data_IF_811056148126
#
_entry.id   IF_811056148126
#
_cell.length_a   1.000
_cell.length_b   1.000
_cell.length_c   1.000
_cell.angle_alpha   90.00
_cell.angle_beta   90.00
_cell.angle_gamma   90.00
#
_symmetry.space_group_name_H-M   'P 1'
#
loop_
_entity.id
_entity.type
_entity.pdbx_description
1 polymer ?
#
# COMPACT_ATOMS: atom_id res chain seq x y z
N UNK A 1 18.09 5.21 15.55
CA UNK A 1 16.81 4.45 15.27
C UNK A 1 15.95 6.14 15.35
N UNK A 2 14.49 6.58 14.60
CA UNK A 2 14.04 7.18 15.10
C UNK A 2 12.55 6.18 14.74
N UNK A 3 11.54 7.34 15.93
CA UNK A 3 10.02 6.64 15.66
C UNK A 3 9.59 7.92 15.39
N UNK A 4 9.12 7.88 14.10
CA UNK A 4 7.85 9.24 13.82
C UNK A 4 6.63 8.72 14.10
N UNK A 5 5.63 9.94 14.64
CA UNK A 5 4.69 9.38 15.20
C UNK A 5 3.55 10.55 15.37
N UNK A 6 2.46 10.34 15.12
CA UNK A 6 1.53 12.02 15.36
C UNK A 6 1.19 11.53 16.38
N UNK A 7 0.02 12.53 17.09
CA UNK A 7 -0.72 12.51 18.55
C UNK A 7 -1.56 11.53 18.84
N UNK A 8 -2.18 10.63 17.93
CA UNK A 8 -3.20 9.52 18.06
C UNK A 8 -2.79 7.98 17.44
N UNK A 9 -1.48 7.80 17.49
CA UNK A 9 -0.62 6.85 17.93
C UNK A 9 0.37 6.47 18.45
N UNK A 10 0.18 7.52 19.70
CA UNK A 10 1.33 7.31 20.47
C UNK A 10 1.65 6.37 21.77
N UNK A 11 0.42 6.02 21.75
CA UNK A 11 0.53 4.49 22.22
C UNK A 11 1.35 3.52 21.49
N UNK A 12 1.06 3.27 20.53
CA UNK A 12 2.04 1.98 19.61
C UNK A 12 3.84 2.24 19.11
N UNK A 13 3.76 4.15 19.10
CA UNK A 13 4.71 4.65 19.17
C UNK A 13 5.54 4.22 20.33
N UNK A 14 5.07 4.67 21.35
CA UNK A 14 5.62 4.16 22.42
C UNK A 14 5.97 3.03 22.93
N UNK A 15 5.17 1.83 23.05
CA UNK A 15 5.46 0.65 23.14
C UNK A 15 6.70 -0.44 21.76
N UNK A 16 6.92 0.81 20.46
CA UNK A 16 7.83 0.51 19.87
C UNK A 16 9.65 0.87 20.17
N UNK A 17 9.53 2.60 21.24
CA UNK A 17 10.54 3.20 21.48
C UNK A 17 10.74 2.33 22.80
N UNK A 18 9.85 1.59 23.47
CA UNK A 18 9.87 0.86 24.61
C UNK A 18 10.80 -0.30 24.31
N UNK A 19 10.93 -1.27 23.53
CA UNK A 19 11.25 -2.43 22.74
C UNK A 19 12.50 -1.95 22.16
N UNK A 20 12.47 -0.61 21.34
CA UNK A 20 13.57 -0.57 21.00
C UNK A 20 15.13 -0.71 21.85
N UNK A 21 14.81 0.57 22.79
CA UNK A 21 15.64 0.88 23.97
C UNK A 21 16.09 -0.61 25.21
N UNK A 22 15.03 -1.79 25.18
CA UNK A 22 15.55 -2.97 25.83
C UNK A 22 15.88 -3.36 24.53
N UNK A 23 16.31 -3.95 23.43
CA UNK A 23 17.28 -3.57 22.41
C UNK A 23 18.12 -3.09 22.46
N UNK A 24 18.93 -2.13 23.52
CA UNK A 24 19.91 -1.63 22.91
C UNK A 24 20.21 -0.98 21.86
N UNK A 25 18.68 -0.26 21.38
CA UNK A 25 19.04 0.76 20.27
C UNK A 25 19.09 2.30 20.99
N UNK A 26 19.76 2.69 20.46
CA UNK A 26 19.82 3.84 20.71
C UNK A 26 19.08 4.86 19.79
N UNK A 27 17.84 4.75 20.02
CA UNK A 27 16.36 5.33 19.99
C UNK A 27 15.64 6.55 20.30
N UNK A 28 14.70 7.14 19.31
CA UNK A 28 14.65 8.77 19.66
C UNK A 28 13.08 8.40 19.21
N UNK A 29 12.16 9.34 20.21
CA UNK A 29 10.38 9.69 19.51
C UNK A 29 10.50 10.99 18.91
N UNK A 30 9.93 11.13 17.90
CA UNK A 30 9.30 12.42 17.20
C UNK A 30 7.71 12.68 17.01
N UNK A 31 7.03 13.38 17.77
CA UNK A 31 5.69 13.18 17.85
C UNK A 31 5.94 14.63 16.94
N UNK A 32 4.44 14.68 15.76
CA UNK A 32 4.10 15.88 14.97
C UNK A 32 2.82 15.79 15.29
N UNK A 33 1.98 16.70 14.50
CA UNK A 33 0.17 16.53 14.62
C UNK A 33 -0.12 16.12 13.42
N UNK A 34 -1.22 15.13 13.16
CA UNK A 34 -1.71 14.28 12.18
C UNK A 34 -1.95 15.03 10.85
N UNK A 35 -1.08 14.62 9.82
CA UNK A 35 -1.47 14.92 8.94
C UNK A 35 -3.18 14.61 8.41
N UNK A 36 -3.09 15.72 7.48
CA UNK A 36 -4.47 15.83 6.27
C UNK A 36 -4.79 14.79 5.67
N UNK A 37 -3.76 14.58 4.96
CA UNK A 37 -4.00 13.08 4.05
C UNK A 37 -2.46 12.31 3.65
N UNK A 38 -3.13 11.37 2.96
CA UNK A 38 -1.84 10.62 2.83
C UNK A 38 -0.92 11.49 1.51
N UNK A 39 0.46 10.97 2.33
CA UNK A 39 1.33 11.74 1.27
C UNK A 39 1.82 13.18 1.30
N UNK A 40 1.16 13.89 2.72
CA UNK A 40 1.30 15.19 2.89
C UNK A 40 2.86 15.07 3.71
N UNK A 41 3.59 15.93 3.16
CA UNK A 41 4.89 16.45 3.66
C UNK A 41 4.79 16.08 5.46
N UNK A 42 5.58 15.60 6.20
CA UNK A 42 6.03 15.85 7.72
C UNK A 42 6.57 17.64 7.18
N UNK A 43 6.32 17.71 9.02
CA UNK A 43 7.39 19.21 9.45
C UNK A 43 8.82 18.95 9.21
N UNK A 44 9.16 20.45 8.94
CA UNK A 44 10.78 20.19 8.28
C UNK A 44 12.00 19.55 9.55
N UNK A 45 11.64 20.09 10.54
CA UNK A 45 12.25 19.11 11.26
C UNK A 45 12.22 17.89 11.65
N UNK A 46 11.57 17.35 11.62
CA UNK A 46 10.65 15.66 11.28
C UNK A 46 11.71 15.11 10.21
N UNK A 47 11.63 15.70 9.10
CA UNK A 47 12.63 15.18 7.87
C UNK A 47 13.96 15.48 7.96
N UNK A 48 14.41 16.42 8.30
CA UNK A 48 16.04 17.05 8.53
C UNK A 48 16.23 15.29 9.48
N UNK A 49 15.07 15.36 11.08
CA UNK A 49 15.65 13.90 11.94
C UNK A 49 15.68 12.28 11.08
N UNK A 50 14.60 12.42 9.72
CA UNK A 50 14.90 11.22 9.43
C UNK A 50 15.95 10.80 8.34
N UNK A 51 16.57 11.36 8.23
CA UNK A 51 17.94 11.55 7.30
C UNK A 51 18.99 11.19 8.40
N UNK A 52 18.64 11.69 9.65
CA UNK A 52 20.56 11.73 10.22
C UNK A 52 20.33 10.19 11.38
N UNK A 53 19.65 9.46 10.88
CA UNK A 53 19.14 8.21 11.70
C UNK A 53 19.39 6.87 10.89
N UNK A 54 20.14 5.97 11.05
CA UNK A 54 19.87 4.92 10.03
C UNK A 54 18.74 4.00 9.79
N UNK A 55 17.95 4.05 10.96
CA UNK A 55 16.28 3.46 10.87
C UNK A 55 15.22 4.08 11.25
N UNK A 56 14.00 4.41 9.99
CA UNK A 56 12.58 5.39 10.52
C UNK A 56 11.93 4.11 10.80
N UNK A 57 11.09 4.23 11.84
CA UNK A 57 9.58 3.64 11.99
C UNK A 57 8.78 4.66 11.82
N UNK A 58 7.50 4.82 11.21
CA UNK A 58 6.60 5.78 11.51
C UNK A 58 5.08 5.18 11.46
N UNK A 59 4.78 5.00 12.79
CA UNK A 59 3.62 4.56 13.14
C UNK A 59 2.74 5.90 12.96
N UNK A 60 1.46 6.18 11.85
CA UNK A 60 1.23 7.59 11.68
C UNK A 60 -0.21 7.74 11.17
N UNK A 61 -0.73 8.28 11.84
CA UNK A 61 -2.05 8.24 10.84
C UNK A 61 -2.52 8.20 9.12
N UNK A 62 -1.83 8.90 8.90
CA UNK A 62 -1.71 9.47 7.43
C UNK A 62 -0.52 8.80 7.07
N UNK A 63 -0.52 8.39 5.95
CA UNK A 63 1.15 7.53 5.40
C UNK A 63 1.90 8.35 5.04
N UNK A 64 2.96 8.02 5.17
CA UNK A 64 4.11 9.22 4.95
C UNK A 64 5.06 8.19 3.50
N UNK A 65 4.56 7.19 3.41
CA UNK A 65 5.18 6.47 2.31
C UNK A 65 5.62 6.81 0.69
N UNK A 66 4.33 7.89 0.19
CA UNK A 66 5.42 8.82 -1.13
C UNK A 66 5.71 9.80 -0.42
N UNK A 67 6.14 10.57 0.69
CA UNK A 67 6.96 11.68 0.91
C UNK A 67 8.05 11.92 0.41
N UNK A 68 8.50 13.16 0.00
CA UNK A 68 9.81 13.51 -0.24
C UNK A 68 10.79 13.44 0.82
N UNK A 69 10.30 13.48 1.51
CA UNK A 69 10.91 13.42 3.41
C UNK A 69 11.43 11.85 3.59
N UNK A 70 10.76 11.03 3.05
CA UNK A 70 10.88 9.51 3.08
C UNK A 70 11.66 8.92 2.01
N UNK A 71 11.60 9.64 0.67
CA UNK A 71 12.88 9.41 -0.36
C UNK A 71 13.82 9.54 0.21
N UNK A 72 14.41 11.06 0.29
CA UNK A 72 14.92 11.71 0.90
C UNK A 72 15.67 10.86 2.17
N UNK A 73 15.46 10.13 2.74
CA UNK A 73 15.76 9.60 3.68
C UNK A 73 16.46 7.96 3.26
N UNK A 74 16.04 7.26 2.54
CA UNK A 74 16.04 6.13 1.69
C UNK A 74 17.34 6.69 1.39
N UNK A 75 17.33 7.86 0.31
CA UNK A 75 18.37 8.12 -0.56
C UNK A 75 19.92 8.35 0.03
N UNK A 76 19.74 8.81 1.59
CA UNK A 76 20.99 8.94 2.51
C UNK A 76 21.00 7.53 3.36
N UNK A 77 20.35 6.72 2.27
CA UNK A 77 20.76 4.94 2.93
C UNK A 77 20.01 4.73 4.41
N UNK A 78 19.28 5.31 4.97
CA UNK A 78 18.54 5.15 5.62
C UNK A 78 17.02 4.13 5.18
N UNK A 79 16.59 3.13 6.18
CA UNK A 79 15.92 1.65 6.38
C UNK A 79 14.73 2.72 6.75
N UNK A 80 13.49 2.75 6.15
CA UNK A 80 12.48 2.80 6.55
C UNK A 80 11.03 1.73 6.68
N UNK A 81 9.97 2.18 7.79
CA UNK A 81 9.37 0.88 7.73
C UNK A 81 8.06 1.79 8.28
N UNK A 82 7.27 1.85 7.07
CA UNK A 82 5.63 3.14 7.10
C UNK A 82 4.98 1.91 7.75
N UNK A 83 3.77 2.69 8.50
CA UNK A 83 3.11 2.01 9.26
C UNK A 83 1.42 2.57 9.36
N UNK A 84 0.79 3.19 8.63
CA UNK A 84 0.02 3.97 8.03
C UNK A 84 -1.21 3.26 8.82
N UNK A 85 -2.26 4.47 9.37
CA UNK A 85 -3.27 3.67 10.26
C UNK A 85 -3.37 2.56 11.10
N UNK A 86 -2.09 1.93 11.54
CA UNK A 86 -1.97 1.09 12.27
C UNK A 86 -2.31 1.27 13.56
N UNK A 87 -3.29 0.05 14.35
CA UNK A 87 -4.03 -0.15 15.40
C UNK A 87 -3.48 -1.17 16.41
N UNK A 88 -3.41 -1.01 17.41
CA UNK A 88 -2.93 -1.52 18.93
C UNK A 88 -3.73 -2.96 18.37
N UNK A 89 -4.69 -3.48 17.66
CA UNK A 89 -5.54 -5.09 17.54
C UNK A 89 -4.36 -5.28 16.37
N UNK A 90 -3.60 -4.53 15.57
CA UNK A 90 -2.70 -5.04 14.62
C UNK A 90 -1.19 -5.51 14.96
N UNK A 91 -1.39 -5.06 16.70
CA UNK A 91 -0.11 -5.34 17.01
C UNK A 91 -0.06 -6.49 17.63
N UNK A 92 -0.71 -7.07 17.99
CA UNK A 92 -1.29 -8.19 18.59
C UNK A 92 -1.82 -9.38 17.81
N UNK A 93 -2.67 -8.62 16.60
CA UNK A 93 -3.28 -9.70 15.79
C UNK A 93 -3.23 -9.83 14.17
N UNK A 94 -3.25 -10.34 13.48
CA UNK A 94 -3.19 -10.05 11.78
C UNK A 94 -1.99 -9.90 11.43
N UNK A 95 -1.86 -9.40 10.43
CA UNK A 95 -0.63 -9.27 9.43
C UNK A 95 0.84 -9.11 10.01
N UNK A 96 1.10 -8.19 10.84
CA UNK A 96 2.17 -7.93 11.65
C UNK A 96 2.68 -9.10 12.59
N UNK A 97 1.98 -10.26 13.20
CA UNK A 97 2.12 -11.29 13.45
C UNK A 97 2.38 -12.65 12.95
N UNK A 98 2.36 -12.08 11.19
CA UNK A 98 3.22 -13.47 10.22
C UNK A 98 4.91 -13.52 10.36
N UNK A 99 4.84 -14.89 10.31
CA UNK A 99 6.46 -15.08 10.37
C UNK A 99 6.91 -14.44 8.80
N UNK A 100 7.85 -13.71 9.28
CA UNK A 100 8.61 -12.74 8.08
C UNK A 100 9.16 -13.71 7.23
N UNK A 101 9.73 -14.74 7.04
CA UNK A 101 10.24 -15.51 6.29
C UNK A 101 9.17 -16.36 5.19
N UNK A 102 8.07 -16.80 5.96
CA UNK A 102 6.72 -17.04 5.50
C UNK A 102 6.14 -16.17 4.24
N UNK A 103 5.78 -15.12 4.81
CA UNK A 103 5.33 -13.84 4.17
C UNK A 103 6.57 -13.34 2.85
N UNK A 104 8.01 -13.57 3.13
CA UNK A 104 8.86 -13.13 2.22
C UNK A 104 8.92 -14.46 1.23
N UNK A 105 8.73 -15.87 1.49
CA UNK A 105 8.44 -16.73 0.54
C UNK A 105 7.49 -17.02 -0.45
N UNK A 106 6.17 -16.59 0.55
CA UNK A 106 4.84 -16.63 -0.41
C UNK A 106 5.19 -15.63 -1.20
N UNK A 107 5.71 -14.35 -0.73
CA UNK A 107 5.64 -13.05 -1.81
C UNK A 107 6.82 -13.31 -3.25
N UNK A 108 7.64 -14.26 -3.06
CA UNK A 108 8.31 -14.23 -4.06
C UNK A 108 7.82 -15.45 -4.78
N UNK A 109 7.37 -16.40 -4.42
CA UNK A 109 7.12 -17.25 -5.06
C UNK A 109 5.60 -17.06 -6.17
N UNK A 110 5.12 -16.35 -5.48
CA UNK A 110 3.92 -15.48 -6.25
C UNK A 110 4.24 -14.78 -7.23
N UNK A 111 5.35 -13.73 -7.21
CA UNK A 111 6.22 -13.18 -8.36
C UNK A 111 6.81 -13.66 -9.45
N UNK A 112 7.42 -14.88 -9.16
CA UNK A 112 8.23 -15.80 -10.42
C UNK A 112 6.73 -15.88 -11.27
N UNK A 113 5.49 -16.43 -10.92
CA UNK A 113 4.34 -16.46 -11.28
C UNK A 113 4.10 -15.89 -12.38
N UNK A 114 4.46 -14.59 -12.36
CA UNK A 114 3.69 -13.25 -13.43
C UNK A 114 5.06 -12.71 -14.29
N UNK A 115 6.47 -13.56 -14.27
CA UNK A 115 7.14 -13.47 -14.49
C UNK A 115 7.38 -14.00 -16.24
N UNK A 116 7.56 -13.06 -16.70
CA UNK A 116 7.17 -12.78 -18.71
C UNK A 116 6.13 -12.58 -18.99
N UNK A 117 4.96 -12.36 -17.75
CA UNK A 117 3.36 -11.83 -18.57
C UNK A 117 3.98 -10.62 -18.62
N UNK A 118 2.67 -10.09 -20.25
CA UNK A 118 2.65 -8.94 -20.44
C UNK A 118 1.21 -8.74 -20.16
N UNK A 119 0.36 -9.38 -20.01
CA UNK A 119 -1.15 -9.03 -19.44
C UNK A 119 -1.55 -9.85 -18.33
N UNK A 120 -2.17 -8.82 -17.18
CA UNK A 120 -3.20 -9.70 -16.33
C UNK A 120 -4.26 -9.09 -16.18
N UNK A 121 -5.19 -10.08 -16.39
CA UNK A 121 -6.58 -9.85 -15.89
C UNK A 121 -6.90 -10.46 -14.45
N UNK A 122 -8.14 -9.52 -14.01
CA UNK A 122 -8.66 -10.16 -12.61
C UNK A 122 -10.20 -10.40 -13.03
N UNK A 123 -10.69 -11.08 -12.44
CA UNK A 123 -12.30 -11.34 -12.45
C UNK A 123 -12.48 -11.78 -11.30
N UNK A 124 -13.66 -11.40 -10.83
CA UNK A 124 -14.73 -11.93 -9.82
C UNK A 124 -16.13 -11.87 -9.96
N UNK A 125 -16.71 -12.92 -9.03
CA UNK A 125 -18.09 -12.84 -9.05
C UNK A 125 -19.26 -11.54 -8.78
N UNK A 126 -18.90 -10.74 -8.45
CA UNK A 126 -19.35 -9.48 -8.16
C UNK A 126 -19.37 -8.61 -9.56
N UNK A 127 -18.55 -8.90 -10.66
CA UNK A 127 -18.68 -8.63 -11.66
C UNK A 127 -17.00 -7.44 -12.15
N UNK A 128 -16.19 -7.64 -11.63
CA UNK A 128 -14.57 -7.45 -11.77
C UNK A 128 -14.28 -7.78 -13.10
N UNK A 129 -14.15 -7.54 -13.95
CA UNK A 129 -13.37 -7.74 -15.21
C UNK A 129 -12.65 -6.90 -16.17
N UNK A 130 -11.36 -6.94 -15.55
CA UNK A 130 -10.59 -5.77 -16.11
C UNK A 130 -8.80 -6.57 -16.67
N UNK A 131 -8.53 -5.75 -17.73
CA UNK A 131 -7.13 -5.96 -18.37
C UNK A 131 -5.88 -5.35 -17.85
N UNK A 132 -5.02 -5.44 -17.47
CA UNK A 132 -3.95 -4.54 -17.61
C UNK A 132 -2.63 -5.20 -18.27
N UNK A 133 -2.26 -4.03 -18.73
CA UNK A 133 -0.76 -4.35 -19.48
C UNK A 133 0.28 -4.57 -18.25
N UNK A 134 1.35 -4.91 -18.04
CA UNK A 134 2.39 -4.97 -17.25
C UNK A 134 3.77 -5.10 -17.95
N UNK A 135 5.17 -4.58 -16.98
CA UNK A 135 5.77 -5.12 -17.05
C UNK A 135 6.80 -5.54 -16.38
N UNK A 136 7.15 -7.15 -16.53
CA UNK A 136 7.52 -7.91 -15.31
C UNK A 136 8.99 -7.20 -14.50
N UNK A 137 9.17 -6.68 -15.79
CA UNK A 137 10.39 -6.41 -14.76
C UNK A 137 10.52 -5.27 -14.06
N UNK A 138 9.19 -4.69 -14.10
CA UNK A 138 8.80 -3.59 -12.97
C UNK A 138 7.86 -3.77 -11.79
N UNK A 139 7.78 -5.21 -11.39
CA UNK A 139 7.30 -5.83 -10.19
C UNK A 139 8.25 -5.47 -9.22
N UNK A 140 7.35 -5.09 -7.68
CA UNK A 140 8.07 -4.94 -6.86
C UNK A 140 7.44 -5.43 -5.44
N UNK A 141 7.65 -5.80 -4.76
CA UNK A 141 8.00 -7.30 -3.87
C UNK A 141 7.83 -6.44 -1.98
N UNK A 142 7.20 -6.23 -1.42
CA UNK A 142 6.86 -5.56 -0.28
C UNK A 142 7.09 -7.03 0.78
N UNK A 143 7.67 -7.27 1.11
CA UNK A 143 7.94 -8.60 2.03
C UNK A 143 8.76 -8.26 3.62
N UNK A 144 8.77 -6.61 4.30
CA UNK A 144 8.61 -6.74 5.32
C UNK A 144 10.01 -7.02 5.78
N UNK A 145 11.12 -7.19 4.66
CA UNK A 145 12.48 -7.36 5.29
C UNK A 145 13.13 -6.04 4.56
N UNK A 146 13.77 -5.32 5.39
CA UNK A 146 13.94 -4.32 4.99
C UNK A 146 15.85 -4.05 5.48
N UNK A 147 16.91 -5.15 5.08
CA UNK A 147 18.36 -4.86 5.47
C UNK A 147 18.96 -4.27 4.82
N UNK A 148 18.74 -3.87 3.54
CA UNK A 148 19.91 -2.95 2.89
C UNK A 148 19.28 -1.67 3.17
N UNK A 149 20.48 -0.56 3.05
CA UNK A 149 20.56 0.59 2.79
C UNK A 149 19.89 1.65 2.08
N UNK A 150 18.70 2.34 2.93
CA UNK A 150 18.18 3.03 2.04
C UNK A 150 17.17 2.05 1.66
N UNK A 151 16.91 1.18 1.89
CA UNK A 151 15.30 0.03 1.71
C UNK A 151 13.96 0.99 2.13
N UNK A 152 12.51 0.29 1.83
CA UNK A 152 12.19 0.66 2.53
C UNK A 152 10.64 0.14 2.41
N UNK A 153 9.57 -0.08 3.35
CA UNK A 153 8.94 -1.31 3.53
C UNK A 153 7.39 -0.90 4.33
N UNK A 154 6.45 -1.30 4.19
CA UNK A 154 5.25 -1.16 4.80
C UNK A 154 4.81 -2.51 5.97
N UNK A 155 4.24 -2.00 7.17
CA UNK A 155 4.42 -3.08 8.42
C UNK A 155 2.88 -2.93 8.64
N UNK A 156 2.02 -4.12 8.56
CA UNK A 156 2.24 -5.04 7.92
C UNK A 156 2.64 -5.14 6.89
N UNK A 157 3.53 -5.94 6.10
CA UNK A 157 3.81 -6.25 4.68
C UNK A 157 3.65 -7.98 3.92
N UNK A 158 3.65 -7.86 3.07
CA UNK A 158 3.23 -9.41 1.97
C UNK A 158 2.05 -8.65 1.29
N UNK A 159 2.65 -8.87 -0.73
CA UNK A 159 2.09 -8.28 -1.62
C UNK A 159 3.28 -8.23 -2.79
N UNK A 160 2.99 -8.55 -3.80
CA UNK A 160 3.41 -8.11 -5.48
C UNK A 160 2.56 -7.38 -5.71
N UNK A 161 3.23 -6.15 -6.03
CA UNK A 161 2.98 -4.94 -7.05
C UNK A 161 3.59 -4.57 -8.22
N UNK A 162 2.64 -3.57 -8.90
CA UNK A 162 3.66 -2.50 -10.29
C UNK A 162 2.72 -1.67 -10.53
N UNK A 163 3.43 -0.93 -11.35
CA UNK A 163 2.55 -0.04 -11.71
C UNK A 163 1.91 -0.14 -13.36
N UNK A 164 0.67 -0.91 -13.75
CA UNK A 164 0.30 -1.21 -15.07
C UNK A 164 0.16 0.42 -15.81
N UNK A 165 0.24 -0.40 -17.31
CA UNK A 165 0.00 0.60 -18.37
C UNK A 165 -1.86 0.00 -19.23
N UNK A 166 -1.98 0.51 -19.97
CA UNK A 166 -3.00 0.61 -20.63
C UNK A 166 -4.39 -0.46 -20.10
N UNK A 167 -5.01 -0.17 -18.72
CA UNK A 167 -6.15 -0.31 -18.10
C UNK A 167 -7.09 -0.47 -18.26
N UNK A 168 -8.36 -1.52 -18.92
CA UNK A 168 -9.83 -1.07 -19.41
C UNK A 168 -10.51 -2.61 -18.91
N UNK A 169 -11.75 -1.70 -18.90
CA UNK A 169 -12.70 -2.70 -18.36
C UNK A 169 -13.28 -2.68 -16.74
N UNK A 170 -13.61 -3.06 -16.51
CA UNK A 170 -14.36 -2.95 -14.66
C UNK A 170 -13.91 -3.13 -13.69
N UNK A 171 -13.55 -2.69 -12.67
CA UNK A 171 -13.52 -3.34 -11.22
C UNK A 171 -14.35 -3.14 -10.46
N UNK A 172 -15.19 -4.14 -9.51
CA UNK A 172 -15.83 -3.68 -8.29
C UNK A 172 -14.92 -4.26 -7.40
N UNK A 173 -14.96 -3.13 -6.55
CA UNK A 173 -14.23 -3.20 -5.06
C UNK A 173 -15.21 -3.40 -4.28
N UNK A 174 -14.75 -4.42 -3.09
CA UNK A 174 -16.21 -4.97 -2.31
C UNK A 174 -15.60 -5.47 -0.94
N UNK A 175 -14.16 -4.61 -1.06
CA UNK A 175 -13.33 -4.39 0.65
C UNK A 175 -13.09 -3.49 0.60
N UNK A 176 -12.52 -2.53 1.65
CA UNK A 176 -11.98 -1.43 1.78
C UNK A 176 -11.23 -0.55 0.52
N UNK A 177 -11.51 0.67 1.12
CA UNK A 177 -10.52 1.86 0.25
C UNK A 177 -9.98 3.29 0.60
N UNK A 178 -8.73 3.27 0.60
CA UNK A 178 -8.25 4.43 0.89
C UNK A 178 -9.48 5.89 1.22
N UNK A 179 -9.62 6.39 2.34
CA UNK A 179 -10.16 7.56 2.30
C UNK A 179 -11.86 7.36 2.14
N UNK A 180 -12.40 5.59 2.45
CA UNK A 180 -13.56 5.61 2.30
C UNK A 180 -13.97 4.49 3.83
N UNK A 181 -12.81 3.59 3.68
CA UNK A 181 -13.00 2.42 5.16
C UNK A 181 -13.80 1.32 4.44
N UNK A 182 -14.17 0.27 4.83
CA UNK A 182 -14.76 -0.83 4.86
C UNK A 182 -15.73 -0.31 3.75
N UNK A 183 -16.60 -1.14 2.91
CA UNK A 183 -17.62 -0.92 2.02
C UNK A 183 -18.88 -1.25 2.71
N UNK A 184 -19.53 -1.15 2.54
CA UNK A 184 -20.88 -2.05 3.13
C UNK A 184 -21.08 -2.35 2.13
N UNK A 185 -21.42 -1.89 0.85
CA UNK A 185 -22.00 -2.60 -0.57
C UNK A 185 -20.92 -2.19 -2.06
N UNK A 186 -20.66 -2.73 -2.77
CA UNK A 186 -19.77 -2.73 -3.72
C UNK A 186 -20.08 -1.13 -4.37
N UNK A 187 -18.64 -0.82 -4.89
CA UNK A 187 -18.07 0.40 -5.29
C UNK A 187 -17.69 -0.21 -7.08
N UNK A 188 -18.24 0.04 -7.81
CA UNK A 188 -18.19 -0.12 -9.40
C UNK A 188 -17.30 1.04 -10.26
N UNK A 189 -16.46 0.87 -11.03
CA UNK A 189 -15.26 1.80 -11.41
C UNK A 189 -15.07 1.18 -12.87
N UNK A 190 -15.73 1.64 -14.14
CA UNK A 190 -15.74 1.77 -15.41
C UNK A 190 -14.13 2.19 -15.48
N UNK A 191 -13.01 1.56 -16.45
CA UNK A 191 -11.98 2.02 -16.73
C UNK A 191 -11.72 1.95 -18.10
N UNK A 192 -10.98 3.18 -18.93
CA UNK A 192 -10.70 2.56 -20.40
C UNK A 192 -9.40 3.73 -20.38
N UNK A 193 -8.67 3.11 -21.20
CA UNK A 193 -7.18 3.98 -21.43
C UNK A 193 -5.85 4.15 -19.92
N UNK A 194 -6.54 3.21 -19.40
CA UNK A 194 -6.17 3.58 -18.21
C UNK A 194 -6.77 4.22 -16.89
N UNK A 195 -7.75 5.11 -17.39
CA UNK A 195 -8.60 6.28 -16.30
C UNK A 195 -9.68 5.87 -16.31
N UNK A 196 -10.00 5.62 -14.84
CA UNK A 196 -11.55 5.96 -13.72
C UNK A 196 -12.06 6.40 -14.67
N UNK A 197 -12.67 6.09 -15.55
CA UNK A 197 -13.85 7.68 -16.43
C UNK A 197 -15.74 7.20 -15.45
N UNK A 198 -15.64 5.98 -15.39
CA UNK A 198 -17.13 5.96 -14.60
C UNK A 198 -17.27 5.16 -13.29
N UNK A 199 -18.22 5.91 -11.96
CA UNK A 199 -18.12 5.45 -10.78
C UNK A 199 -19.00 5.61 -10.43
N UNK A 200 -19.52 4.37 -9.94
CA UNK A 200 -20.88 3.98 -9.64
C UNK A 200 -21.41 2.93 -7.73
N UNK A 201 -22.53 3.43 -7.33
CA UNK A 201 -22.15 2.48 -5.79
C UNK A 201 -21.79 3.00 -4.32
N UNK A 202 -21.51 2.04 -3.88
CA UNK A 202 -21.51 2.60 -2.36
C UNK A 202 -20.37 3.90 -2.45
N UNK A 203 -20.45 5.02 -1.49
CA UNK A 203 -19.77 6.15 -1.38
C UNK A 203 -18.90 6.69 -3.00
N UNK A 204 -19.84 6.50 -3.94
CA UNK A 204 -19.06 7.24 -5.14
C UNK A 204 -19.14 8.09 -5.33
N UNK A 205 -19.89 9.18 -4.64
CA UNK A 205 -19.53 10.54 -4.37
C UNK A 205 -18.92 11.44 -3.13
N UNK A 206 -18.24 10.04 -2.51
CA UNK A 206 -17.17 10.87 -1.89
C UNK A 206 -16.11 10.22 -2.32
N UNK A 207 -15.74 9.22 -3.25
CA UNK A 207 -14.63 9.12 -3.87
C UNK A 207 -14.27 10.00 -5.15
N UNK A 208 -15.80 10.39 -5.55
CA UNK A 208 -15.44 11.89 -6.17
C UNK A 208 -15.21 13.24 -6.02
N UNK A 209 -15.79 13.45 -4.92
CA UNK A 209 -15.24 14.37 -3.56
C UNK A 209 -13.65 14.52 -3.80
N UNK A 210 -12.84 13.46 -3.59
CA UNK A 210 -11.88 12.80 -3.44
C UNK A 210 -10.84 13.47 -4.56
N UNK A 211 -11.13 13.00 -5.50
CA UNK A 211 -10.26 12.55 -7.06
C UNK A 211 -10.57 14.00 -7.71
N UNK A 212 -12.29 14.43 -8.12
CA UNK A 212 -12.51 15.43 -8.79
C UNK A 212 -11.54 16.50 -9.05
N UNK A 213 -11.58 17.48 -7.83
CA UNK A 213 -10.79 18.60 -7.68
C UNK A 213 -9.22 18.36 -8.05
N UNK A 214 -8.48 17.23 -8.04
CA UNK A 214 -7.32 16.77 -8.50
C UNK A 214 -7.04 16.69 -10.34
N UNK A 215 -7.94 16.41 -10.55
CA UNK A 215 -7.99 16.18 -12.45
C UNK A 215 -7.69 14.55 -12.44
N UNK A 216 -7.51 14.97 -13.92
CA UNK A 216 -7.97 13.32 -14.79
C UNK A 216 -6.31 12.58 -14.12
N UNK A 217 -5.47 12.96 -14.15
CA UNK A 217 -4.46 12.70 -12.65
C UNK A 217 -4.54 11.55 -12.04
N UNK A 218 -5.72 12.21 -11.24
CA UNK A 218 -6.33 11.18 -10.18
C UNK A 218 -6.68 10.30 -10.35
N UNK A 219 -7.42 9.90 -11.71
CA UNK A 219 -8.20 8.91 -12.23
C UNK A 219 -7.39 7.98 -12.88
N UNK A 220 -6.12 8.10 -12.87
CA UNK A 220 -5.32 7.30 -13.21
C UNK A 220 -5.29 5.63 -12.36
N UNK A 221 -5.20 4.75 -13.15
CA UNK A 221 -4.88 3.47 -11.89
C UNK A 221 -3.63 3.34 -12.01
N UNK A 222 -3.20 3.82 -10.78
CA UNK A 222 -1.94 3.51 -10.33
C UNK A 222 -1.01 2.76 -10.00
N UNK A 223 -1.92 1.06 -9.59
CA UNK A 223 -1.16 0.24 -8.74
C UNK A 223 -2.54 -1.06 -9.60
N UNK A 224 -1.55 -2.14 -9.55
CA UNK A 224 -2.17 -3.43 -9.54
C UNK A 224 -1.43 -3.96 -8.31
N UNK A 225 -2.21 -5.05 -7.60
CA UNK A 225 -1.30 -5.56 -6.48
C UNK A 225 -1.76 -6.81 -6.11
N UNK A 226 -1.49 -7.43 -5.33
CA UNK A 226 -1.76 -9.23 -4.95
C UNK A 226 -1.36 -9.25 -3.89
N UNK A 227 -2.28 -9.30 -2.71
CA UNK A 227 -1.74 -9.90 -0.85
C UNK A 227 -1.05 -11.18 -0.98
N UNK A 228 -0.61 -10.94 -0.13
CA UNK A 228 0.79 -12.60 0.38
C UNK A 228 0.52 -12.67 1.55
N UNK A 229 0.32 -12.01 2.69
CA UNK A 229 0.55 -12.43 4.11
C UNK A 229 -0.91 -13.01 4.75
N UNK A 230 -0.13 -14.22 5.03
CA UNK A 230 -1.30 -15.47 5.48
C UNK A 230 -1.62 -14.86 6.89
N UNK A 231 -1.57 -14.30 7.60
CA UNK A 231 -1.87 -13.61 8.86
C UNK A 231 -2.97 -12.20 8.85
N UNK A 232 -2.85 -11.56 7.90
CA UNK A 232 -3.51 -10.73 8.06
C UNK A 232 -5.15 -10.48 7.17
N UNK A 233 -5.87 -9.64 8.13
CA UNK A 233 -7.27 -9.68 7.62
C UNK A 233 -7.86 -8.31 6.98
N UNK A 234 -9.31 -8.99 6.87
CA UNK A 234 -9.94 -7.55 5.95
C UNK A 234 -10.69 -7.07 7.86
N UNK A 235 -10.08 -6.35 8.12
CA UNK A 235 -10.41 -5.38 9.32
C UNK A 235 -11.29 -3.69 8.74
N UNK A 236 -10.96 -3.60 7.44
CA UNK A 236 -11.17 -2.03 7.04
C UNK A 236 -10.33 -1.11 7.06
N UNK A 237 -9.14 -1.43 7.54
CA UNK A 237 -7.67 -0.50 7.78
C UNK A 237 -7.10 -1.09 6.19
N UNK A 238 -6.73 -0.21 5.41
CA UNK A 238 -6.28 -0.56 4.12
C UNK A 238 -4.61 -1.41 4.09
N UNK A 239 -3.69 -0.68 5.26
CA UNK A 239 -2.79 -0.97 5.26
C UNK A 239 -2.65 -2.76 5.54
N UNK A 240 -3.43 -2.96 6.18
CA UNK A 240 -3.34 -4.65 6.47
C UNK A 240 -4.66 -5.33 5.44
N UNK A 241 -5.25 -4.77 4.68
CA UNK A 241 -6.55 -4.95 3.99
C UNK A 241 -5.87 -5.91 2.63
N UNK A 242 -5.00 -4.95 2.17
CA UNK A 242 -4.22 -5.54 0.74
C UNK A 242 -2.95 -6.35 1.31
N UNK A 243 -2.80 -6.34 2.30
CA UNK A 243 -1.97 -7.81 2.32
C UNK A 243 -2.42 -8.77 2.59
N UNK A 244 -3.99 -9.17 2.69
CA UNK A 244 -4.58 -10.12 2.45
C UNK A 244 -4.19 -11.46 2.07
N UNK A 245 -3.48 -12.56 2.26
CA UNK A 245 -3.54 -13.22 0.86
C UNK A 245 -4.56 -13.95 0.14
N UNK A 246 -4.66 -13.80 -1.26
CA UNK A 246 -5.66 -14.02 -2.08
C UNK A 246 -6.44 -12.85 -2.19
N UNK A 247 -6.58 -11.81 -2.11
CA UNK A 247 -6.88 -10.39 -2.51
C UNK A 247 -5.92 -10.50 -3.40
N UNK A 248 -6.82 -9.06 -4.58
CA UNK A 248 -5.95 -8.18 -5.43
C UNK A 248 -6.47 -6.74 -4.69
N UNK A 249 -5.84 -5.97 -5.23
CA UNK A 249 -5.86 -4.37 -4.99
C UNK A 249 -5.75 -4.01 -6.16
N UNK A 250 -6.87 -2.66 -6.48
CA UNK A 250 -6.00 -1.70 -7.54
C UNK A 250 -5.25 -0.04 -6.56
N UNK A 251 -5.25 0.60 -7.25
CA UNK A 251 -4.85 2.18 -6.39
C UNK A 251 -5.61 3.27 -7.54
N UNK A 252 -5.77 3.75 -7.31
CA UNK A 252 -6.31 5.40 -8.26
C UNK A 252 -5.14 6.23 -7.69
N UNK A 253 -4.53 7.39 -8.72
CA UNK A 253 -3.73 8.54 -8.49
C UNK A 253 -2.09 8.18 -9.07
N UNK A 254 -1.22 8.76 -8.25
CA UNK A 254 -0.37 8.51 -8.16
C UNK A 254 0.88 7.61 -8.22
N UNK A 255 1.38 6.73 -9.33
CA UNK A 255 2.33 6.06 -9.18
C UNK A 255 4.03 6.49 -9.37
N UNK A 256 4.10 7.67 -9.04
CA UNK A 256 5.53 7.71 -9.76
C UNK A 256 7.08 7.05 -8.19
N UNK A 257 5.82 6.72 -7.51
CA UNK A 257 7.35 5.88 -6.80
C UNK A 257 7.38 4.57 -6.53
N UNK A 258 6.60 4.29 -7.85
CA UNK A 258 6.63 2.70 -8.11
C UNK A 258 6.78 2.01 -9.49
N UNK A 259 7.13 2.84 -10.08
CA UNK A 259 8.09 2.39 -11.48
C UNK A 259 7.26 3.37 -12.77
N UNK A 260 5.98 3.98 -11.84
CA UNK A 260 5.54 4.76 -13.07
C UNK A 260 5.62 6.22 -13.34
N UNK A 261 4.94 6.97 -14.14
CA UNK A 261 5.52 8.50 -14.24
C UNK A 261 3.96 9.54 -13.71
N UNK A 262 3.00 9.38 -13.32
CA UNK A 262 1.96 10.06 -13.15
C UNK A 262 1.97 10.43 -11.37
N UNK A 263 2.02 11.77 -11.26
CA UNK A 263 2.22 12.40 -10.38
C UNK A 263 0.68 13.54 -10.07
N UNK A 264 -0.30 12.39 -8.91
CA UNK A 264 -0.98 12.93 -8.69
C UNK A 264 -1.36 13.41 -6.91
N UNK A 265 -0.79 13.17 -6.56
CA UNK A 265 -0.90 14.06 -4.72
C UNK A 265 -1.46 13.51 -3.85
N UNK A 266 -2.16 11.61 -4.62
CA UNK A 266 -3.19 10.76 -4.12
C UNK A 266 -2.60 9.73 -4.62
N UNK A 267 -2.76 8.76 -3.58
CA UNK A 267 -2.82 7.25 -3.89
C UNK A 267 -3.90 6.29 -3.01
N UNK A 268 -4.68 6.08 -3.59
CA UNK A 268 -6.00 5.31 -2.98
C UNK A 268 -6.28 4.10 -3.29
N UNK A 269 -5.88 2.94 -2.70
CA UNK A 269 -5.88 1.59 -2.44
C UNK A 269 -7.28 1.18 -2.53
N UNK A 270 -8.06 0.01 -3.09
CA UNK A 270 -8.97 -0.27 -3.45
C UNK A 270 -9.01 -2.06 -2.99
N UNK A 271 -9.71 -3.02 -2.64
CA UNK A 271 -9.46 -4.35 -2.24
C UNK A 271 -10.69 -4.82 -2.81
N UNK A 272 -9.96 -5.62 -3.60
CA UNK A 272 -10.84 -6.61 -4.32
C UNK A 272 -10.72 -7.85 -3.69
N UNK A 273 -12.43 -8.71 -2.93
CA UNK A 273 -12.26 -9.78 -2.16
C UNK A 273 -11.94 -11.14 -3.48
N UNK A 274 -11.48 -11.85 -3.30
CA UNK A 274 -11.72 -13.44 -4.10
C UNK A 274 -11.19 -13.45 -5.33
N UNK A 275 -10.46 -12.18 -5.96
CA UNK A 275 -10.34 -12.29 -7.59
C UNK A 275 -9.87 -13.91 -8.03
N UNK A 276 -10.21 -13.89 -9.35
CA UNK A 276 -8.94 -14.79 -10.10
C UNK A 276 -8.31 -13.99 -10.88
N UNK A 277 -6.96 -14.66 -10.90
CA UNK A 277 -6.03 -14.07 -11.44
C UNK A 277 -5.43 -14.65 -12.87
N UNK A 278 -5.56 -13.74 -13.74
CA UNK A 278 -4.86 -14.69 -14.53
C UNK A 278 -3.83 -13.70 -15.35
N UNK A 279 -2.33 -14.63 -15.84
CA UNK A 279 -1.11 -14.37 -16.34
C UNK A 279 -0.89 -14.52 -18.24
N UNK A 280 -1.54 -13.79 -18.26
CA UNK A 280 -1.21 -13.92 -19.99
C UNK A 280 -2.68 -15.35 -20.63
N UNK A 281 -3.92 -15.05 -19.94
CA UNK A 281 -5.02 -16.16 -20.24
C UNK A 281 -4.48 -18.25 -19.27
N UNK A 282 -3.61 -17.76 -18.44
CA UNK A 282 -3.28 -18.52 -17.60
C UNK A 282 -3.59 -18.04 -16.36
N UNK A 283 -4.69 -18.80 -15.54
CA UNK A 283 -5.08 -18.92 -14.20
C UNK A 283 -3.84 -19.15 -13.11
N UNK A 284 -3.38 -18.02 -12.53
CA UNK A 284 -2.97 -18.18 -11.44
C UNK A 284 -3.39 -18.40 -9.86
N UNK A 285 -2.82 -19.12 -9.33
CA UNK A 285 -3.13 -19.58 -7.80
C UNK A 285 -2.68 -18.68 -6.86
N UNK A 286 -3.15 -17.99 -6.46
CA UNK A 286 -3.01 -16.87 -5.32
C UNK A 286 -2.51 -17.83 -3.42
N UNK A 287 -2.54 -18.79 -3.55
CA UNK A 287 -3.00 -18.95 -1.85
C UNK A 287 -1.72 -20.57 -1.59
#
# INVERSE_FOLDING_TARGET
MLIVTDTLRLRIAKSLYDTAREMDCDAIMMTMPPRSRHGEEPPRAVAEAMRSVDVVIAPTTMSLTHTRARKQANDAGVRTASMPGVTEQMMVEGGLTANPREVMEHTRRLAETFKGASEIRLVSELGTDISFEVDTSKWNLDVGCCRQKGCSTNLPAGEVYTAPENCKGTVVIDGSMAGLELLKNPLKIRVEEGLAVDVQGDRAKELLKIINPLGDVARNIAELGIGTNPRARMIGVVLEDEKVRGTAHIALGDNSTIGGTVVAGVHLDAIIRKPRVFADGHEIDLV
#
